data_IF_188422632956
#
_entry.id   IF_188422632956
#
_cell.length_a   1.000
_cell.length_b   1.000
_cell.length_c   1.000
_cell.angle_alpha   90.00
_cell.angle_beta   90.00
_cell.angle_gamma   90.00
#
_symmetry.space_group_name_H-M   'P 1'
#
loop_
_entity.id
_entity.type
_entity.pdbx_description
1 polymer ?
#
# COMPACT_ATOMS: atom_id res chain seq x y z
N UNK A 1 13.83 30.02 3.94
CA UNK A 1 14.68 29.35 4.24
C UNK A 1 16.16 29.13 3.81
N UNK A 2 17.50 29.70 3.87
CA UNK A 2 18.95 29.40 3.34
C UNK A 2 19.45 29.11 5.01
N UNK A 3 19.87 27.79 4.10
CA UNK A 3 21.08 27.54 5.47
C UNK A 3 22.23 28.13 4.79
N UNK A 4 23.33 28.86 5.97
CA UNK A 4 24.70 28.89 5.54
C UNK A 4 25.45 28.10 5.54
N UNK A 5 25.95 27.91 4.66
CA UNK A 5 27.02 26.34 4.29
C UNK A 5 28.08 26.98 4.10
N UNK A 6 28.69 28.26 3.40
CA UNK A 6 29.98 29.24 3.00
C UNK A 6 30.82 29.26 4.54
N UNK A 7 29.98 29.10 5.46
CA UNK A 7 30.49 29.60 6.73
C UNK A 7 31.02 28.18 7.41
N UNK A 8 30.89 27.03 7.03
CA UNK A 8 31.18 25.78 7.59
C UNK A 8 32.99 25.54 7.01
N UNK A 9 33.18 24.24 8.06
CA UNK A 9 34.32 23.63 7.82
C UNK A 9 34.39 22.68 7.00
N UNK A 10 35.04 21.99 6.45
CA UNK A 10 34.78 20.22 5.80
C UNK A 10 34.35 19.69 6.73
N UNK A 11 34.71 19.47 8.07
CA UNK A 11 33.68 18.71 9.19
C UNK A 11 33.24 18.72 9.84
N UNK A 12 32.24 20.29 9.67
CA UNK A 12 31.28 20.32 9.45
C UNK A 12 30.45 20.31 8.77
N UNK A 13 30.25 20.10 7.61
CA UNK A 13 29.89 20.06 6.62
C UNK A 13 29.43 18.24 6.53
N UNK A 14 30.84 17.50 7.14
CA UNK A 14 30.34 15.88 7.17
C UNK A 14 29.21 16.18 7.79
N UNK A 15 29.38 16.77 9.01
CA UNK A 15 28.49 16.23 10.61
C UNK A 15 26.95 16.66 9.99
N UNK A 16 26.89 18.00 8.98
CA UNK A 16 25.64 18.80 8.13
C UNK A 16 25.03 17.47 7.36
N UNK A 17 25.34 17.33 6.41
CA UNK A 17 25.88 15.90 5.64
C UNK A 17 25.44 14.21 6.13
N UNK A 18 26.30 14.17 7.05
CA UNK A 18 25.27 12.65 7.90
C UNK A 18 24.07 13.51 8.47
N UNK A 19 23.75 14.30 9.10
CA UNK A 19 22.17 14.76 9.95
C UNK A 19 21.52 14.70 8.44
N UNK A 20 21.68 15.09 7.55
CA UNK A 20 20.58 15.59 6.50
C UNK A 20 20.37 14.16 5.94
N UNK A 21 20.93 13.56 5.59
CA UNK A 21 21.17 12.29 5.46
C UNK A 21 20.00 11.58 6.23
N UNK A 22 20.25 11.34 7.35
CA UNK A 22 19.48 10.43 8.58
C UNK A 22 18.18 11.26 8.69
N UNK A 23 17.76 12.62 8.92
CA UNK A 23 16.57 13.07 8.49
C UNK A 23 15.94 12.75 7.47
N UNK A 24 16.43 12.70 5.99
CA UNK A 24 15.57 12.35 4.90
C UNK A 24 15.24 10.66 5.40
N UNK A 25 16.29 10.01 5.67
CA UNK A 25 15.85 8.09 5.55
C UNK A 25 14.85 7.88 6.74
N UNK A 26 14.44 9.02 7.86
CA UNK A 26 13.71 8.88 8.65
C UNK A 26 12.41 9.29 8.36
N UNK A 27 12.16 10.27 7.69
CA UNK A 27 11.05 11.02 6.81
C UNK A 27 10.46 9.83 5.87
N UNK A 28 11.21 9.15 4.63
CA UNK A 28 11.48 8.36 3.92
C UNK A 28 10.42 6.98 4.86
N UNK A 29 11.12 6.71 5.56
CA UNK A 29 10.76 5.34 6.46
C UNK A 29 8.99 6.09 7.23
N UNK A 30 8.95 7.11 7.67
CA UNK A 30 7.92 7.78 8.42
C UNK A 30 6.41 7.68 7.22
N UNK A 31 7.24 8.15 6.11
CA UNK A 31 6.01 8.38 4.89
C UNK A 31 5.52 6.61 4.29
N UNK A 32 6.67 5.79 4.01
CA UNK A 32 6.29 4.56 4.14
C UNK A 32 5.26 4.13 5.35
N UNK A 33 6.08 4.09 6.21
CA UNK A 33 4.83 3.83 6.99
C UNK A 33 3.24 4.01 7.40
N UNK A 34 3.49 5.08 6.99
CA UNK A 34 1.80 6.28 6.86
C UNK A 34 1.00 4.94 5.50
N UNK A 35 1.75 4.34 4.45
CA UNK A 35 1.42 3.95 3.48
C UNK A 35 1.17 2.73 3.46
N UNK A 36 1.87 1.81 4.24
CA UNK A 36 2.03 0.67 5.03
C UNK A 36 0.54 0.68 5.67
N UNK A 37 -0.19 1.53 6.72
CA UNK A 37 -1.30 1.74 7.10
C UNK A 37 -2.42 1.32 6.37
N UNK A 38 -2.25 1.88 5.34
CA UNK A 38 -3.42 1.76 4.29
C UNK A 38 -4.23 0.09 3.72
N UNK A 39 -3.02 -0.73 4.23
CA UNK A 39 -3.00 -2.07 3.86
C UNK A 39 -3.39 -3.31 4.46
N UNK A 40 -4.17 -4.12 4.36
CA UNK A 40 -4.21 -4.99 6.32
C UNK A 40 -4.49 -6.86 4.93
N UNK A 41 -3.86 -7.53 5.36
CA UNK A 41 -4.05 -8.97 5.31
C UNK A 41 -5.87 -9.07 4.55
N UNK A 42 -5.43 -9.75 3.48
CA UNK A 42 -7.21 -9.82 2.72
C UNK A 42 -7.44 -8.67 2.01
N UNK A 43 -6.76 -7.38 1.82
CA UNK A 43 -6.90 -6.64 1.02
C UNK A 43 -6.31 -7.11 -0.60
N UNK A 44 -7.88 -6.67 -1.11
CA UNK A 44 -7.72 -7.02 -2.96
C UNK A 44 -6.99 -5.77 -3.39
N UNK A 45 -5.99 -5.99 -4.10
CA UNK A 45 -4.70 -4.74 -4.46
C UNK A 45 -4.45 -5.35 -6.13
N UNK A 46 -4.39 -3.78 -6.90
CA UNK A 46 -3.71 -4.28 -8.27
C UNK A 46 -2.10 -3.64 -8.37
N UNK A 47 -1.66 -4.11 -9.05
CA UNK A 47 -0.04 -3.44 -9.43
C UNK A 47 0.00 -3.99 -10.27
N UNK A 48 1.20 -3.58 -11.16
CA UNK A 48 2.31 -3.17 -12.57
C UNK A 48 3.11 -4.39 -12.02
N UNK A 49 3.10 -5.60 -12.90
CA UNK A 49 4.09 -6.67 -13.17
C UNK A 49 4.86 -6.32 -14.60
N UNK A 50 6.33 -6.16 -14.45
CA UNK A 50 7.17 -6.36 -15.36
C UNK A 50 6.61 -6.85 -16.28
N UNK A 51 6.41 -6.55 -17.74
CA UNK A 51 5.97 -7.01 -18.86
C UNK A 51 4.85 -7.94 -19.14
N UNK A 52 3.82 -7.81 -17.93
CA UNK A 52 2.75 -8.80 -17.48
C UNK A 52 1.44 -7.25 -17.04
N UNK A 53 1.78 -6.23 -17.72
CA UNK A 53 0.86 -5.41 -17.30
C UNK A 53 0.26 -5.14 -15.77
N UNK A 54 -1.01 -4.95 -15.97
CA UNK A 54 -1.89 -4.28 -14.55
C UNK A 54 -2.21 -5.76 -13.96
N UNK A 55 -2.02 -6.66 -12.97
CA UNK A 55 -2.23 -7.78 -12.29
C UNK A 55 -3.79 -7.29 -10.78
N UNK A 56 -3.65 -7.91 -10.58
CA UNK A 56 -4.80 -7.93 -9.37
C UNK A 56 -4.67 -8.96 -8.38
N UNK A 57 -4.48 -8.81 -7.06
CA UNK A 57 -4.18 -9.89 -6.24
C UNK A 57 -4.86 -9.90 -5.00
N UNK A 58 -4.46 -10.63 -3.68
CA UNK A 58 -4.76 -10.52 -2.61
C UNK A 58 -3.26 -10.08 -1.32
N UNK A 59 -3.38 -9.33 -0.42
CA UNK A 59 -2.25 -8.49 0.24
C UNK A 59 -2.33 -10.25 1.51
N UNK A 60 -1.08 -10.76 1.60
CA UNK A 60 -1.32 -12.09 2.64
C UNK A 60 -0.24 -11.43 3.42
N UNK A 61 0.69 -10.64 3.68
CA UNK A 61 1.29 -9.97 4.42
C UNK A 61 2.23 -9.09 4.50
N UNK A 62 1.40 -8.02 5.69
CA UNK A 62 2.25 -6.72 5.45
C UNK A 62 4.13 -6.68 6.35
N UNK A 63 4.78 -6.26 5.34
CA UNK A 63 6.80 -6.36 6.17
C UNK A 63 6.79 -4.86 6.79
N UNK A 64 7.94 -4.47 6.98
CA UNK A 64 8.14 -3.20 7.23
C UNK A 64 8.31 -2.31 6.29
N UNK A 65 8.41 -2.66 5.41
CA UNK A 65 8.69 -2.01 3.97
C UNK A 65 7.77 -2.27 2.89
N UNK A 66 7.63 -3.56 2.83
CA UNK A 66 6.93 -4.17 1.52
C UNK A 66 5.41 -5.17 2.18
N UNK A 67 4.90 -4.91 1.31
CA UNK A 67 3.53 -5.93 1.02
C UNK A 67 3.74 -7.24 0.12
N UNK A 68 3.85 -8.62 0.41
CA UNK A 68 3.60 -9.61 0.11
C UNK A 68 2.46 -9.84 -0.64
N UNK A 69 1.66 -10.18 -1.70
CA UNK A 69 0.74 -9.68 -2.58
C UNK A 69 0.66 -11.56 -3.15
N UNK A 70 -0.32 -12.10 -3.21
CA UNK A 70 -0.74 -13.37 -3.95
C UNK A 70 -1.68 -12.63 -5.14
N UNK A 71 -0.69 -12.97 -6.44
CA UNK A 71 -1.29 -13.08 -7.53
C UNK A 71 -2.11 -13.82 -8.00
N UNK A 72 -3.43 -13.59 -8.67
CA UNK A 72 -4.77 -14.71 -8.74
C UNK A 72 -3.57 -15.81 -10.06
N UNK A 73 -2.64 -15.47 -10.21
CA UNK A 73 -1.73 -16.45 -11.07
C UNK A 73 -0.78 -17.83 -9.93
N UNK A 74 -1.28 -17.44 -8.81
CA UNK A 74 -0.59 -18.08 -7.70
C UNK A 74 0.45 -17.52 -7.74
N UNK A 75 1.29 -16.42 -8.16
CA UNK A 75 2.70 -16.44 -7.61
C UNK A 75 2.83 -15.32 -6.65
N UNK A 76 3.42 -15.38 -5.74
CA UNK A 76 3.82 -14.54 -4.56
C UNK A 76 4.75 -13.24 -5.02
N UNK A 77 4.49 -11.82 -4.88
CA UNK A 77 5.20 -10.59 -4.88
C UNK A 77 5.26 -10.20 -3.79
N UNK A 78 6.56 -9.62 -3.29
CA UNK A 78 6.60 -8.41 -2.54
C UNK A 78 7.05 -7.04 -3.08
N UNK A 79 6.29 -5.91 -2.92
CA UNK A 79 5.75 -5.11 -3.29
C UNK A 79 6.08 -3.85 -2.30
N UNK A 80 6.13 -2.56 -3.06
CA UNK A 80 6.28 -1.28 -1.97
C UNK A 80 4.74 -0.81 -2.05
N UNK A 81 4.39 -0.32 -0.48
CA UNK A 81 2.60 0.12 -0.90
C UNK A 81 2.59 1.40 -1.62
N UNK A 82 3.26 2.16 -1.96
CA UNK A 82 3.68 3.11 -3.32
C UNK A 82 2.91 2.52 -4.36
N UNK A 83 4.05 1.67 -4.93
CA UNK A 83 3.49 0.44 -6.86
C UNK A 83 1.94 0.00 -6.47
N UNK A 84 1.41 -0.12 -4.98
CA UNK A 84 -0.21 -0.72 -4.87
C UNK A 84 -1.38 -0.35 -4.63
N UNK A 85 -2.63 -0.20 -5.45
CA UNK A 85 -3.77 0.75 -5.40
C UNK A 85 -4.73 -0.77 -4.91
N UNK A 86 -5.60 -0.11 -3.91
CA UNK A 86 -6.16 -0.97 -3.01
C UNK A 86 -7.64 -0.35 -3.91
N UNK A 87 -7.90 -1.76 -4.17
CA UNK A 87 -9.39 -2.12 -4.99
C UNK A 87 -10.61 -2.22 -3.74
N UNK A 88 -11.62 -0.85 -4.27
CA UNK A 88 -12.36 -0.55 -3.46
C UNK A 88 -13.73 -1.65 -3.78
N UNK A 89 -13.95 -2.64 -3.03
CA UNK A 89 -15.18 -3.31 -3.50
C UNK A 89 -16.40 -2.65 -3.16
N UNK A 90 -16.78 -1.73 -4.13
CA UNK A 90 -18.23 -1.56 -4.11
C UNK A 90 -19.30 -2.89 -3.88
N UNK A 91 -19.73 -3.02 -3.38
CA UNK A 91 -20.65 -3.99 -2.96
C UNK A 91 -21.69 -3.61 -3.69
N UNK A 92 -21.88 -3.74 -4.84
CA UNK A 92 -23.46 -3.80 -5.73
C UNK A 92 -23.42 -5.09 -5.69
N UNK A 93 -24.33 -5.52 -4.45
CA UNK A 93 -25.34 -6.57 -4.14
C UNK A 93 -26.87 -6.47 -2.95
N UNK A 94 -27.21 -5.50 -3.86
CA UNK A 94 -28.67 -5.34 -3.17
C UNK A 94 -29.31 -5.68 -4.47
N UNK A 95 -29.57 -6.86 -4.79
CA UNK A 95 -30.41 -7.09 -6.13
C UNK A 95 -30.71 -8.64 -5.63
N UNK A 96 -30.93 -9.70 -4.43
CA UNK A 96 -31.63 -10.94 -4.91
C UNK A 96 -32.33 -11.23 -3.71
N UNK A 97 -33.39 -10.58 -3.13
CA UNK A 97 -33.86 -11.54 -2.23
C UNK A 97 -35.40 -10.62 -2.75
N UNK A 98 -36.27 -10.66 -3.74
CA UNK A 98 -37.20 -10.32 -4.27
C UNK A 98 -38.06 -12.09 -4.95
N UNK A 99 -38.16 -12.30 -3.72
CA UNK A 99 -38.72 -13.99 -4.34
C UNK A 99 -39.40 -14.56 -2.74
N UNK A 100 -39.96 -13.86 -1.84
CA UNK A 100 -40.26 -14.45 -0.67
C UNK A 100 -42.19 -14.83 -1.49
N UNK A 101 -42.19 -16.27 -1.79
CA UNK A 101 -43.34 -16.61 -2.04
C UNK A 101 -44.48 -16.55 -1.04
N UNK A 102 -45.23 -16.14 -1.59
CA UNK A 102 -46.58 -15.68 -0.50
C UNK A 102 -47.31 -17.19 -0.47
N UNK A 103 -47.10 -18.00 0.80
CA UNK A 103 -47.82 -18.76 1.47
C UNK A 103 -49.51 -19.03 1.64
N UNK A 104 -49.93 -19.32 0.95
CA UNK A 104 -51.72 -19.25 1.04
C UNK A 104 -52.42 -19.44 2.51
N UNK A 105 -52.94 -18.74 3.25
CA UNK A 105 -53.15 -19.75 4.23
C UNK A 105 -54.79 -20.24 4.13
N UNK A 106 -54.88 -21.57 4.46
CA UNK A 106 -55.77 -22.27 4.01
C UNK A 106 -56.90 -21.46 5.37
N UNK A 107 -58.39 -21.75 4.74
CA UNK A 107 -59.74 -21.37 5.65
C UNK A 107 -59.23 -22.21 7.29
#
# INVERSE_FOLDING_TARGET
MSIDIDSLSYEELIKLNQQIVERLKFLDTVHTQKEMMQFFTGDQVSFQSSGRGRQVGIVVKCNKKTITVLAESGEKWNISPQLLSKIKNVKSRSKKLDNIFDLPRKK
#
